data_IF_923031032640
#
_entry.id   IF_923031032640
#
_cell.length_a   1.000
_cell.length_b   1.000
_cell.length_c   1.000
_cell.angle_alpha   90.00
_cell.angle_beta   90.00
_cell.angle_gamma   90.00
#
_symmetry.space_group_name_H-M   'P 1'
#
loop_
_entity.id
_entity.type
_entity.pdbx_description
1 polymer ?
#
# COMPACT_ATOMS: atom_id res chain seq x y z
N UNK A 1 13.29 -7.00 0.14
CA UNK A 1 11.79 -6.00 0.33
C UNK A 1 10.81 -6.52 0.29
N UNK A 2 10.39 -7.45 -0.74
CA UNK A 2 8.80 -8.48 -0.52
C UNK A 2 8.50 -9.49 0.20
N UNK A 3 10.24 -9.96 0.56
CA UNK A 3 9.85 -11.27 1.75
C UNK A 3 9.30 -10.31 3.07
N UNK A 4 9.80 -9.30 3.65
CA UNK A 4 10.21 -8.30 4.85
C UNK A 4 8.49 -7.71 4.65
N UNK A 5 7.98 -7.25 3.51
CA UNK A 5 6.80 -6.98 3.44
C UNK A 5 5.56 -7.58 3.50
N UNK A 6 5.42 -8.91 3.33
CA UNK A 6 4.98 -9.91 3.38
C UNK A 6 4.78 -10.77 4.80
N UNK A 7 6.02 -10.94 5.28
CA UNK A 7 6.13 -11.09 6.65
C UNK A 7 5.52 -10.17 7.66
N UNK A 8 5.64 -9.15 7.14
CA UNK A 8 4.78 -8.17 8.37
C UNK A 8 3.17 -8.19 8.15
N UNK A 9 2.67 -9.32 7.41
CA UNK A 9 1.02 -9.13 7.34
C UNK A 9 0.92 -10.76 7.57
N UNK A 10 -0.45 -10.63 7.46
CA UNK A 10 -1.40 -12.07 7.61
C UNK A 10 -2.10 -12.21 5.78
N UNK A 11 -1.75 -11.66 5.02
CA UNK A 11 -1.60 -12.14 3.76
C UNK A 11 -1.50 -13.29 3.00
N UNK A 12 -2.43 -13.85 2.14
CA UNK A 12 -1.82 -15.06 1.53
C UNK A 12 -0.87 -14.93 0.44
N UNK A 13 -0.21 -15.59 0.94
CA UNK A 13 1.52 -15.95 -0.41
C UNK A 13 1.22 -15.28 -1.91
N UNK A 14 -0.29 -15.83 -2.43
CA UNK A 14 -0.57 -15.39 -3.45
C UNK A 14 -0.66 -14.14 -3.72
N UNK A 15 -0.60 -13.34 -2.63
CA UNK A 15 -0.59 -11.36 -2.97
C UNK A 15 1.19 -11.05 -3.16
N UNK A 16 2.09 -12.00 -3.21
CA UNK A 16 3.41 -11.78 -3.44
C UNK A 16 3.89 -10.82 -4.63
N UNK A 17 3.09 -11.21 -5.72
CA UNK A 17 3.25 -9.83 -6.77
C UNK A 17 2.73 -8.29 -6.95
N UNK A 18 1.44 -8.39 -6.10
CA UNK A 18 1.64 -7.50 -5.76
C UNK A 18 2.81 -6.33 -5.01
N UNK A 19 3.03 -6.80 -3.74
CA UNK A 19 4.52 -6.89 -2.83
C UNK A 19 5.79 -5.82 -3.58
N UNK A 20 5.57 -7.28 -4.89
CA UNK A 20 7.24 -6.69 -5.62
C UNK A 20 6.81 -5.83 -6.21
N UNK A 21 5.45 -5.35 -7.12
CA UNK A 21 5.19 -4.24 -7.87
C UNK A 21 5.69 -2.84 -6.51
N UNK A 22 4.66 -3.01 -5.66
CA UNK A 22 5.46 -1.94 -4.78
C UNK A 22 6.74 -1.82 -4.77
N UNK A 23 7.63 -3.18 -4.40
CA UNK A 23 8.26 -3.10 -3.70
C UNK A 23 9.53 -2.50 -5.11
N UNK A 24 9.15 -2.83 -6.24
CA UNK A 24 9.82 -2.57 -7.59
C UNK A 24 9.49 -0.96 -7.59
N UNK A 25 8.50 -0.34 -7.27
CA UNK A 25 8.58 1.21 -7.11
C UNK A 25 8.93 1.76 -6.15
N UNK A 26 8.81 1.32 -4.81
CA UNK A 26 9.72 2.00 -3.73
C UNK A 26 11.27 2.20 -4.29
N UNK A 27 11.75 0.91 -4.45
CA UNK A 27 12.95 1.08 -4.84
C UNK A 27 13.56 2.38 -6.13
N UNK A 28 12.84 2.03 -7.09
CA UNK A 28 12.99 3.48 -8.18
C UNK A 28 12.83 4.60 -7.45
N UNK A 29 12.01 5.11 -6.32
CA UNK A 29 11.68 6.42 -6.01
C UNK A 29 13.07 6.47 -4.69
N UNK A 30 13.40 5.34 -3.80
CA UNK A 30 14.13 5.58 -3.09
C UNK A 30 15.86 6.39 -3.55
N UNK A 31 16.57 6.57 -2.53
CA UNK A 31 17.85 7.44 -2.99
C UNK A 31 18.54 6.01 -2.16
N UNK A 32 19.52 6.26 -3.77
CA UNK A 32 21.03 5.43 -3.10
C UNK A 32 22.19 6.15 -2.88
N UNK A 33 23.07 5.06 -1.85
CA UNK A 33 23.92 5.87 -1.44
C UNK A 33 25.25 6.62 -2.65
N UNK A 34 25.18 5.60 -3.79
CA UNK A 34 26.10 5.99 -5.09
C UNK A 34 25.25 6.45 -5.82
N UNK A 35 24.41 7.51 -5.75
CA UNK A 35 23.85 8.19 -6.80
C UNK A 35 23.26 9.24 -5.99
N UNK A 36 23.65 10.51 -6.50
CA UNK A 36 23.13 11.86 -5.36
C UNK A 36 21.38 12.43 -5.88
N UNK A 37 20.49 11.52 -6.90
CA UNK A 37 19.45 11.70 -7.47
C UNK A 37 18.55 10.28 -7.45
N UNK A 38 17.16 9.78 -7.30
CA UNK A 38 16.89 8.95 -7.46
C UNK A 38 16.88 8.59 -8.66
N UNK A 39 16.47 7.15 -8.82
CA UNK A 39 16.41 6.63 -10.54
C UNK A 39 15.48 7.01 -11.41
N UNK A 40 13.97 7.46 -10.48
CA UNK A 40 13.29 8.03 -11.03
C UNK A 40 12.96 9.53 -11.40
N UNK A 41 14.24 10.56 -10.64
CA UNK A 41 14.78 11.77 -10.88
C UNK A 41 15.35 11.54 -12.11
N UNK A 42 16.04 10.65 -12.28
CA UNK A 42 17.35 10.88 -13.46
C UNK A 42 16.98 10.76 -14.85
N UNK A 43 15.58 9.26 -14.64
CA UNK A 43 14.78 8.80 -16.06
C UNK A 43 13.83 10.26 -16.41
N UNK A 44 12.63 11.02 -15.21
CA UNK A 44 11.87 11.91 -15.36
C UNK A 44 12.36 13.51 -15.36
N UNK A 45 13.57 13.84 -15.08
CA UNK A 45 14.08 14.93 -14.94
C UNK A 45 13.45 15.81 -13.56
N UNK A 46 12.61 15.18 -12.82
CA UNK A 46 11.69 15.09 -11.98
C UNK A 46 12.23 14.73 -10.20
N UNK A 47 11.82 15.36 -9.32
CA UNK A 47 11.74 14.99 -7.76
C UNK A 47 10.26 14.02 -7.83
N UNK A 48 10.21 12.69 -7.28
CA UNK A 48 9.28 12.12 -7.23
C UNK A 48 8.20 12.69 -6.32
N UNK A 49 7.07 12.20 -6.24
CA UNK A 49 6.16 12.64 -4.52
C UNK A 49 6.19 11.60 -4.35
N UNK A 50 6.34 12.49 -2.46
CA UNK A 50 6.44 11.22 -1.22
C UNK A 50 5.60 11.02 -0.63
N UNK A 51 4.04 12.19 -0.79
CA UNK A 51 3.07 12.25 -0.11
C UNK A 51 1.58 11.20 -0.47
N UNK A 52 1.93 10.47 -1.06
CA UNK A 52 1.32 9.23 -2.05
C UNK A 52 1.68 7.84 -1.32
N UNK A 53 2.59 7.65 -0.89
CA UNK A 53 3.55 6.76 -0.58
C UNK A 53 2.77 5.96 0.68
N UNK A 54 2.72 5.19 0.69
CA UNK A 54 1.70 4.35 2.06
C UNK A 54 2.87 2.70 2.41
N UNK A 55 2.09 2.10 4.10
CA UNK A 55 3.26 1.23 4.31
C UNK A 55 2.49 0.19 3.80
N UNK A 56 2.95 -1.05 3.18
CA UNK A 56 2.36 -2.27 2.13
C UNK A 56 1.67 -2.62 3.22
N UNK A 57 0.69 -3.77 3.27
CA UNK A 57 -0.37 -4.18 4.50
C UNK A 57 -0.74 -3.51 5.51
N UNK A 58 -0.96 -2.27 5.21
CA UNK A 58 -1.32 -1.61 6.38
C UNK A 58 -2.96 -1.41 6.35
N UNK A 59 -3.84 -1.83 7.16
CA UNK A 59 -5.25 -1.61 7.36
C UNK A 59 -5.83 -0.56 6.78
N UNK A 60 -6.22 0.05 6.42
CA UNK A 60 -7.04 1.14 5.65
C UNK A 60 -8.59 1.21 5.63
N UNK A 61 -9.59 2.35 6.57
CA UNK A 61 -10.65 2.41 6.09
C UNK A 61 -11.04 3.06 4.76
N UNK A 62 -11.45 2.17 3.97
CA UNK A 62 -11.85 2.54 2.15
C UNK A 62 -13.31 3.06 2.37
N UNK A 63 -13.45 4.37 1.51
CA UNK A 63 -14.85 4.73 2.11
C UNK A 63 -15.72 3.91 0.72
N UNK A 64 -16.57 3.36 0.58
CA UNK A 64 -17.26 2.65 -0.15
C UNK A 64 -18.34 3.48 -0.94
N UNK A 65 -19.01 3.69 -1.87
CA UNK A 65 -19.48 4.58 -2.71
C UNK A 65 -21.24 3.84 -2.94
N UNK A 66 -20.82 2.22 -2.18
CA UNK A 66 -22.21 1.85 -2.21
C UNK A 66 -22.92 1.32 -1.00
N UNK A 67 -24.27 2.32 -0.30
CA UNK A 67 -24.62 1.91 0.46
C UNK A 67 -25.81 3.19 0.79
N UNK A 68 -27.21 2.50 1.33
CA UNK A 68 -27.58 3.47 1.92
C UNK A 68 -27.78 4.34 2.78
N UNK A 69 -28.41 5.36 3.19
CA UNK A 69 -28.62 6.55 4.04
C UNK A 69 -28.07 6.06 5.43
N UNK A 70 -28.00 4.67 5.92
CA UNK A 70 -27.47 4.54 7.23
C UNK A 70 -26.86 3.49 7.56
N UNK A 71 -26.24 3.03 6.21
CA UNK A 71 -25.13 2.13 5.93
C UNK A 71 -23.76 2.57 6.42
N UNK A 72 -23.22 1.45 7.21
CA UNK A 72 -21.32 1.87 7.24
C UNK A 72 -20.76 2.18 6.64
N UNK A 73 -20.37 3.68 5.91
CA UNK A 73 -19.80 4.01 4.90
C UNK A 73 -18.54 3.55 4.64
N UNK A 74 -17.56 2.96 5.46
CA UNK A 74 -16.13 2.12 5.06
C UNK A 74 -16.21 1.14 5.75
N UNK A 75 -15.33 0.41 4.53
CA UNK A 75 -15.11 -1.21 4.79
C UNK A 75 -13.25 -1.00 5.79
N UNK A 76 -13.43 -1.80 5.75
CA UNK A 76 -11.36 -2.09 7.08
C UNK A 76 -11.09 -3.07 5.72
N UNK A 77 -9.96 -2.41 5.13
CA UNK A 77 -9.23 -3.45 3.76
C UNK A 77 -7.81 -3.10 4.41
N UNK A 78 -6.96 -4.21 3.61
CA UNK A 78 -5.73 -4.28 3.86
C UNK A 78 -5.29 -3.08 2.63
N UNK A 79 -3.79 -2.58 2.63
CA UNK A 79 -3.48 -1.97 1.28
C UNK A 79 -2.67 -2.69 0.64
N UNK A 80 -2.92 -3.36 -0.58
CA UNK A 80 -1.80 -4.46 -1.30
C UNK A 80 -1.37 -3.89 -2.47
N UNK A 81 -1.44 -2.57 -2.87
CA UNK A 81 -0.13 -1.78 -4.14
C UNK A 81 -0.74 -0.34 -4.51
N UNK A 82 0.02 -0.11 -5.10
CA UNK A 82 -0.11 1.26 -5.88
C UNK A 82 -1.04 0.66 -7.16
N UNK A 83 -2.20 1.45 -7.56
CA UNK A 83 -3.00 1.31 -9.79
C UNK A 83 -1.96 1.62 -10.58
N UNK A 84 -2.28 0.75 -11.48
CA UNK A 84 -1.06 1.46 -12.84
C UNK A 84 -2.06 2.15 -13.61
N UNK A 85 -3.39 1.70 -13.36
CA UNK A 85 -4.49 2.38 -15.11
C UNK A 85 -4.79 3.57 -14.19
N UNK A 86 -5.47 3.72 -12.55
CA UNK A 86 -6.17 4.76 -11.95
C UNK A 86 -5.51 5.61 -10.97
N UNK A 87 -5.52 6.60 -11.02
CA UNK A 87 -5.12 7.34 -9.93
C UNK A 87 -5.64 6.76 -8.23
N UNK A 88 -5.15 6.00 -7.66
CA UNK A 88 -5.90 5.35 -6.25
C UNK A 88 -4.69 4.14 -6.25
N UNK A 89 -5.42 3.16 -5.35
CA UNK A 89 -4.67 1.74 -4.54
C UNK A 89 -5.58 0.66 -4.72
N UNK A 90 -4.67 0.01 -4.56
CA UNK A 90 -5.20 -1.56 -4.71
C UNK A 90 -5.84 -1.88 -3.45
N UNK A 91 -6.84 -2.66 -2.94
CA UNK A 91 -7.31 -2.76 -1.21
C UNK A 91 -8.08 -4.24 -1.52
N UNK A 92 -7.36 -5.01 -1.00
CA UNK A 92 -7.85 -6.26 -0.28
C UNK A 92 -9.10 -6.37 0.55
N UNK A 93 -10.35 -6.58 0.62
CA UNK A 93 -11.43 -6.72 1.52
C UNK A 93 -11.17 -8.23 2.49
N UNK A 94 -10.55 -8.62 3.35
CA UNK A 94 -11.00 -9.67 3.74
C UNK A 94 -12.42 -10.50 3.86
N UNK A 95 -13.51 -9.94 4.60
CA UNK A 95 -14.41 -9.92 4.82
C UNK A 95 -15.41 -10.33 3.45
N UNK A 96 -15.13 -9.94 2.34
CA UNK A 96 -15.54 -10.29 0.50
C UNK A 96 -14.60 -10.96 -0.13
N UNK A 97 -13.24 -10.96 0.81
CA UNK A 97 -11.83 -11.95 -0.55
C UNK A 97 -11.81 -11.01 -1.87
N UNK A 98 -12.18 -10.09 -1.85
CA UNK A 98 -11.45 -9.07 -2.89
C UNK A 98 -10.82 -8.41 -2.93
N UNK A 99 -10.48 -7.95 -4.57
CA UNK A 99 -9.70 -7.06 -4.77
C UNK A 99 -9.92 -5.55 -5.60
N UNK A 100 -9.79 -4.36 -5.34
CA UNK A 100 -10.40 -3.48 -5.82
C UNK A 100 -9.60 -1.89 -5.54
N UNK A 101 -10.00 -1.26 -6.43
CA UNK A 101 -9.56 0.28 -6.48
C UNK A 101 -10.05 1.42 -5.81
N UNK A 102 -9.07 1.75 -5.02
CA UNK A 102 -9.87 3.02 -4.71
C UNK A 102 -8.90 4.24 -4.42
N UNK A 103 -9.33 5.29 -4.51
CA UNK A 103 -8.49 6.96 -3.72
C UNK A 103 -8.99 7.25 -2.31
N UNK A 104 -10.17 7.22 -2.07
CA UNK A 104 -10.56 7.29 -0.75
C UNK A 104 -10.57 6.65 0.33
N UNK A 105 -9.50 6.50 1.01
CA UNK A 105 -8.92 5.72 2.22
C UNK A 105 -7.98 6.22 3.28
N UNK A 106 -8.06 6.38 4.39
CA UNK A 106 -7.80 6.62 5.86
C UNK A 106 -6.95 5.50 6.11
N UNK A 107 -5.39 6.02 6.06
CA UNK A 107 -4.77 4.60 6.71
C UNK A 107 -4.54 4.54 7.93
N UNK A 108 -3.91 3.61 8.84
CA UNK A 108 -3.98 3.11 10.22
C UNK A 108 -2.06 2.86 9.96
N UNK A 109 -1.52 3.45 9.64
CA UNK A 109 -0.11 3.18 9.51
C UNK A 109 0.58 2.99 11.40
N UNK A 110 0.21 4.12 11.76
CA UNK A 110 0.82 4.15 13.07
C UNK A 110 0.65 3.15 13.88
N UNK A 111 -0.73 2.63 13.95
CA UNK A 111 -1.27 1.43 14.65
C UNK A 111 -0.42 0.35 14.26
N UNK A 112 -0.60 0.35 12.83
CA UNK A 112 0.30 -1.12 11.99
C UNK A 112 1.78 -1.15 12.38
N UNK A 113 2.76 -0.40 12.44
CA UNK A 113 4.01 -0.13 13.03
C UNK A 113 4.20 -0.89 15.01
N UNK A 114 2.93 -0.37 15.72
CA UNK A 114 3.45 -1.14 17.13
C UNK A 114 2.77 -2.31 16.82
N UNK A 115 1.70 -3.04 15.94
CA UNK A 115 1.62 -4.20 16.00
C UNK A 115 2.92 -5.02 14.93
N UNK A 116 3.44 -4.52 13.97
CA UNK A 116 4.65 -5.23 13.17
C UNK A 116 5.76 -4.96 14.44
N UNK A 117 5.98 -4.29 15.35
CA UNK A 117 7.18 -4.84 16.36
C UNK A 117 6.76 -5.43 17.59
N UNK A 118 5.12 -5.98 17.78
CA UNK A 118 5.16 -7.01 18.67
C UNK A 118 5.37 -8.35 18.18
N UNK A 119 4.96 -8.59 16.61
CA UNK A 119 4.95 -9.43 15.90
C UNK A 119 6.72 -10.03 15.59
N UNK A 120 8.16 -9.06 16.34
CA UNK A 120 8.90 -9.32 15.45
C UNK A 120 9.51 -9.94 17.16
N UNK A 121 8.74 -9.77 18.26
CA UNK A 121 9.68 -9.78 19.73
C UNK A 121 9.49 -11.36 19.72
#
# INVERSE_FOLDING_TARGET
>A
MVRSMMSLTELRPSFWGYALDTAAKLLNIALSKSVPRTPYEIWHGKPASYKYLRVWGSPAYVKRLVGDKLDSRSSLCRFIGYSKETVGYYFYDPTEQKIFVSRNAVFLEKVFHRTADMMRS
#
